data_IF_600860426897
#
_entry.id   IF_600860426897
#
_cell.length_a   1.000
_cell.length_b   1.000
_cell.length_c   1.000
_cell.angle_alpha   90.00
_cell.angle_beta   90.00
_cell.angle_gamma   90.00
#
_symmetry.space_group_name_H-M   'P 1'
#
loop_
_entity.id
_entity.type
_entity.pdbx_description
1 polymer ?
#
# COMPACT_ATOMS: atom_id res chain seq x y z
N UNK A 1 19.24 2.95 3.36
CA UNK A 1 19.56 2.49 2.17
C UNK A 1 19.49 0.81 1.97
N UNK A 2 19.14 -0.03 1.16
CA UNK A 2 18.50 -1.66 1.12
C UNK A 2 20.02 -2.29 1.47
N UNK A 3 21.18 -1.69 1.31
CA UNK A 3 22.14 -2.83 1.03
C UNK A 3 22.92 -2.89 2.67
N UNK A 4 22.14 -1.72 3.74
CA UNK A 4 22.64 -2.01 5.08
C UNK A 4 21.56 -2.31 5.58
N UNK A 5 20.54 -3.12 5.12
CA UNK A 5 19.47 -3.90 5.74
C UNK A 5 19.12 -5.37 5.14
N UNK A 6 19.31 -6.19 6.84
CA UNK A 6 19.96 -7.71 6.81
C UNK A 6 18.41 -8.10 6.25
N UNK A 7 18.40 -9.33 5.44
CA UNK A 7 17.47 -10.34 5.26
C UNK A 7 16.48 -11.01 6.68
N UNK A 8 15.65 -11.08 6.53
CA UNK A 8 14.89 -11.33 7.30
C UNK A 8 14.19 -10.09 8.23
N UNK A 9 14.54 -9.19 7.53
CA UNK A 9 13.82 -7.89 8.76
C UNK A 9 12.71 -7.28 8.08
N UNK A 10 11.47 -7.20 9.46
CA UNK A 10 10.19 -6.63 8.90
C UNK A 10 10.44 -4.90 8.83
N UNK A 11 9.97 -4.75 7.72
CA UNK A 11 9.58 -2.97 7.77
C UNK A 11 8.74 -2.77 7.16
N UNK A 12 8.09 -1.92 7.82
CA UNK A 12 6.47 -1.10 7.75
C UNK A 12 6.69 0.09 6.83
N UNK A 13 5.78 0.17 5.68
CA UNK A 13 5.82 1.37 5.00
C UNK A 13 4.64 2.35 5.27
N UNK A 14 4.80 3.30 5.20
CA UNK A 14 3.76 4.32 5.89
C UNK A 14 3.43 5.31 4.79
N UNK A 15 2.20 5.99 3.87
CA UNK A 15 2.12 6.76 2.57
C UNK A 15 0.75 7.17 3.33
N UNK A 16 0.84 8.81 3.51
CA UNK A 16 -0.02 10.00 3.51
C UNK A 16 -0.01 10.35 1.73
N UNK A 17 -1.60 10.40 1.94
CA UNK A 17 -2.11 11.65 1.00
C UNK A 17 -2.81 12.88 1.90
N UNK A 18 -2.54 13.83 1.33
CA UNK A 18 -3.17 15.02 1.66
C UNK A 18 -4.12 15.85 0.64
N UNK A 19 -5.21 16.26 1.04
CA UNK A 19 -5.33 17.47 -0.13
C UNK A 19 -5.38 18.86 0.54
N UNK A 20 -4.85 19.44 -0.53
CA UNK A 20 -4.15 20.82 -0.11
C UNK A 20 -4.99 21.88 -0.95
N UNK A 21 -6.00 21.46 -2.11
CA UNK A 21 -6.69 22.40 -2.50
C UNK A 21 -7.95 22.69 -1.74
N UNK A 22 -8.58 23.80 -2.71
CA UNK A 22 -9.55 24.25 -2.24
C UNK A 22 -10.77 23.40 -2.08
N UNK A 23 -10.89 22.34 -2.81
CA UNK A 23 -12.42 21.59 -3.17
C UNK A 23 -12.09 19.92 -2.57
N UNK A 24 -12.78 19.36 -3.31
CA UNK A 24 -13.00 18.11 -2.81
C UNK A 24 -12.40 17.30 -4.00
N UNK A 25 -11.56 16.38 -3.02
CA UNK A 25 -10.75 15.32 -4.23
C UNK A 25 -11.85 14.04 -4.69
N UNK A 26 -12.07 13.88 -6.11
CA UNK A 26 -12.65 12.79 -6.69
C UNK A 26 -11.76 11.78 -6.88
N UNK A 27 -12.23 10.47 -6.65
CA UNK A 27 -11.41 9.05 -7.40
C UNK A 27 -9.86 9.13 -7.29
N UNK A 28 -9.40 9.27 -5.76
CA UNK A 28 -8.56 9.20 -5.17
C UNK A 28 -7.32 8.01 -5.35
N UNK A 29 -6.45 8.10 -6.10
CA UNK A 29 -5.78 6.58 -5.76
C UNK A 29 -4.11 6.70 -5.24
N UNK A 30 -3.98 5.69 -4.69
CA UNK A 30 -2.65 5.92 -4.37
C UNK A 30 -2.01 4.61 -4.40
N UNK A 31 -0.76 4.40 -5.23
CA UNK A 31 0.09 3.70 -5.67
C UNK A 31 1.09 3.38 -5.30
N UNK A 32 1.71 2.08 -4.51
CA UNK A 32 2.96 2.25 -4.02
C UNK A 32 3.48 0.98 -4.82
N UNK A 33 5.20 1.17 -5.61
CA UNK A 33 5.55 0.52 -6.42
C UNK A 33 6.78 -0.43 -5.01
N UNK A 34 6.85 -1.68 -5.05
CA UNK A 34 7.83 -2.15 -4.08
C UNK A 34 8.71 -2.94 -5.26
N UNK A 35 10.05 -2.55 -4.50
CA UNK A 35 11.36 -2.85 -4.93
C UNK A 35 11.30 -4.30 -4.88
N UNK A 36 12.09 -5.05 -5.61
CA UNK A 36 12.31 -6.76 -5.56
C UNK A 36 13.36 -7.28 -4.27
N UNK A 37 13.43 -6.52 -3.53
CA UNK A 37 13.79 -6.96 -2.51
C UNK A 37 13.37 -7.54 -1.42
N UNK A 38 12.13 -6.97 -1.39
CA UNK A 38 10.99 -7.35 -0.21
C UNK A 38 9.93 -8.25 -0.52
N UNK A 39 9.36 -8.60 0.15
CA UNK A 39 7.84 -9.19 0.25
C UNK A 39 7.28 -9.17 0.63
N UNK A 40 5.88 -8.59 0.04
CA UNK A 40 4.70 -8.43 1.05
C UNK A 40 4.09 -8.60 1.98
N UNK A 41 4.05 -8.46 3.25
CA UNK A 41 2.80 -9.42 4.17
C UNK A 41 1.44 -9.27 3.72
N UNK A 42 1.02 -10.86 3.70
CA UNK A 42 0.00 -10.86 3.23
C UNK A 42 -1.19 -10.37 4.91
N UNK A 43 -1.93 -9.67 4.03
CA UNK A 43 -3.22 -9.24 5.09
C UNK A 43 -2.98 -8.08 6.27
N UNK A 44 -1.41 -7.41 5.57
CA UNK A 44 -0.55 -6.58 6.15
C UNK A 44 -1.37 -5.00 5.72
N UNK A 45 -1.86 -4.88 5.07
CA UNK A 45 -2.40 -3.36 4.57
C UNK A 45 -3.32 -3.13 5.50
N UNK A 46 -3.35 -1.71 5.80
CA UNK A 46 -4.20 -1.06 6.87
C UNK A 46 -4.51 0.55 6.48
N UNK A 47 -5.67 1.59 6.47
CA UNK A 47 -5.67 2.74 6.34
C UNK A 47 -6.28 3.43 7.62
N UNK A 48 -6.31 4.89 7.40
CA UNK A 48 -6.63 5.33 8.59
C UNK A 48 -7.04 6.78 7.80
N UNK A 49 -8.48 6.76 7.47
CA UNK A 49 -9.28 8.18 6.59
C UNK A 49 -10.30 8.97 7.83
N UNK A 50 -10.44 10.30 7.17
CA UNK A 50 -11.28 10.82 7.85
C UNK A 50 -12.56 10.29 7.95
N UNK A 51 -12.91 10.57 8.84
CA UNK A 51 -14.80 10.59 8.58
C UNK A 51 -15.49 9.01 8.53
N UNK A 52 -16.46 8.45 7.47
CA UNK A 52 -16.61 7.60 7.55
C UNK A 52 -16.32 7.04 5.91
N UNK A 53 -14.87 7.89 5.70
CA UNK A 53 -14.50 7.24 4.12
C UNK A 53 -13.68 6.23 4.72
N UNK A 54 -13.80 5.26 3.21
CA UNK A 54 -13.22 3.76 2.92
C UNK A 54 -12.58 3.60 2.02
N UNK A 55 -11.34 2.71 1.79
CA UNK A 55 -10.77 2.41 0.62
C UNK A 55 -11.05 0.95 0.19
N UNK A 56 -10.60 0.65 -0.88
CA UNK A 56 -10.01 -0.52 -1.47
C UNK A 56 -9.20 -0.65 -2.03
N UNK A 57 -8.54 -1.61 -1.82
CA UNK A 57 -6.70 -2.35 -2.18
C UNK A 57 -6.60 -3.00 -2.95
N UNK A 58 -6.18 -2.94 -4.16
CA UNK A 58 -5.67 -4.41 -4.84
C UNK A 58 -4.05 -3.93 -5.34
N UNK A 59 -3.63 -5.04 -5.95
CA UNK A 59 -2.82 -5.73 -5.96
C UNK A 59 -2.35 -6.25 -7.72
N UNK A 60 -1.04 -5.79 -7.76
CA UNK A 60 -0.49 -5.72 -9.25
C UNK A 60 1.29 -6.61 -9.16
N UNK A 61 1.02 -7.51 -10.09
CA UNK A 61 2.57 -8.45 -10.20
C UNK A 61 3.51 -7.28 -11.23
N UNK A 62 4.88 -7.52 -11.51
CA UNK A 62 5.61 -7.10 -12.30
C UNK A 62 4.77 -6.79 -13.73
N UNK A 63 4.03 -7.36 -14.12
CA UNK A 63 3.34 -6.64 -15.33
C UNK A 63 2.48 -5.48 -15.72
N UNK A 64 2.14 -5.08 -13.75
CA UNK A 64 1.59 -3.82 -13.69
C UNK A 64 -0.32 -3.91 -13.84
N UNK A 65 -0.22 -5.03 -14.01
CA UNK A 65 -2.23 -5.65 -14.40
C UNK A 65 -2.40 -5.97 -12.91
N UNK A 66 -4.02 -4.80 -12.63
CA UNK A 66 -3.94 -4.67 -11.02
C UNK A 66 -4.84 -6.14 -11.33
N UNK A 67 -5.75 -6.65 -10.22
CA UNK A 67 -6.41 -7.89 -10.00
C UNK A 67 -5.84 -9.33 -9.63
N UNK A 68 -4.41 -9.00 -9.24
CA UNK A 68 -3.48 -9.89 -8.68
C UNK A 68 -4.00 -10.56 -7.25
N UNK A 69 -4.32 -11.69 -7.08
CA UNK A 69 -4.56 -12.33 -5.76
C UNK A 69 -3.30 -12.44 -4.90
N UNK A 70 -2.48 -12.19 -3.69
CA UNK A 70 -1.42 -12.33 -2.99
C UNK A 70 -1.88 -13.85 -2.45
N UNK A 71 -0.92 -14.68 -2.60
CA UNK A 71 -0.92 -16.31 -2.44
C UNK A 71 0.72 -16.05 -1.66
N UNK A 72 0.24 -16.73 -0.61
CA UNK A 72 1.73 -17.24 0.35
C UNK A 72 3.02 -18.13 -0.25
N UNK A 73 3.95 -17.82 -0.28
CA UNK A 73 5.13 -17.95 -0.86
C UNK A 73 5.11 -17.76 -2.47
N UNK A 74 4.64 -17.06 -2.30
CA UNK A 74 4.41 -16.45 -4.17
C UNK A 74 6.00 -15.93 -4.62
N UNK A 75 6.33 -16.57 -5.47
CA UNK A 75 7.88 -16.21 -6.29
C UNK A 75 8.82 -15.96 -4.80
N UNK A 76 8.82 -17.41 -4.49
CA UNK A 76 9.67 -17.75 -3.32
C UNK A 76 9.73 -17.18 -2.22
N UNK A 77 9.06 -16.37 -1.88
CA UNK A 77 8.40 -15.67 -0.69
C UNK A 77 8.55 -17.08 0.68
N UNK A 78 8.51 -16.59 1.56
CA UNK A 78 8.44 -17.41 3.20
C UNK A 78 7.11 -17.60 2.95
N UNK A 79 7.07 -18.30 3.83
CA UNK A 79 5.48 -18.60 4.04
C UNK A 79 4.90 -17.09 4.62
N UNK A 80 3.49 -16.74 4.49
CA UNK A 80 3.03 -15.58 4.88
C UNK A 80 3.20 -14.28 3.95
N UNK A 81 4.21 -14.23 3.04
CA UNK A 81 4.85 -13.43 2.27
C UNK A 81 4.52 -13.54 0.75
N UNK A 82 4.37 -12.59 -0.08
CA UNK A 82 4.21 -12.95 -1.53
C UNK A 82 5.20 -11.89 -2.47
N UNK A 83 6.08 -12.08 -2.97
CA UNK A 83 7.06 -11.41 -3.90
C UNK A 83 7.12 -10.98 -4.78
N UNK A 84 5.92 -11.96 -5.37
CA UNK A 84 5.27 -11.08 -6.44
C UNK A 84 4.53 -10.15 -6.70
N UNK A 85 4.25 -9.76 -5.23
CA UNK A 85 3.67 -8.18 -5.10
C UNK A 85 4.27 -7.05 -5.45
N UNK A 86 4.30 -6.67 -6.53
CA UNK A 86 5.31 -5.20 -7.10
C UNK A 86 4.22 -3.83 -6.96
N UNK A 87 3.27 -3.90 -6.84
CA UNK A 87 2.40 -2.69 -6.63
C UNK A 87 1.37 -3.02 -5.96
N UNK A 88 1.04 -2.10 -4.75
CA UNK A 88 -0.23 -2.00 -3.91
C UNK A 88 -0.89 -1.12 -4.34
N UNK A 89 -2.34 -0.60 -4.65
CA UNK A 89 -3.15 0.49 -5.03
C UNK A 89 -4.32 0.72 -3.70
N UNK A 90 -4.57 1.44 -3.46
CA UNK A 90 -5.53 2.01 -2.78
C UNK A 90 -6.71 2.82 -3.35
N UNK A 91 -7.65 2.85 -3.82
CA UNK A 91 -8.77 3.60 -3.80
C UNK A 91 -9.89 4.14 -3.05
N UNK A 92 -9.80 5.65 -2.92
CA UNK A 92 -10.93 6.05 -1.77
C UNK A 92 -12.14 6.15 -2.02
N UNK A 93 -13.09 5.02 -1.70
CA UNK A 93 -14.41 4.97 -1.91
C UNK A 93 -15.31 6.32 -1.96
N UNK A 94 -14.69 7.53 -1.61
CA UNK A 94 -15.57 8.52 -1.23
C UNK A 94 -15.10 9.78 -1.97
N UNK A 95 -15.10 11.13 -2.03
CA UNK A 95 -14.52 12.28 -1.73
C UNK A 95 -13.71 12.71 -0.74
N UNK A 96 -12.09 12.95 -0.90
CA UNK A 96 -11.16 13.35 0.08
C UNK A 96 -12.07 15.14 0.29
N UNK A 97 -11.78 15.31 1.67
CA UNK A 97 -12.53 16.86 1.53
C UNK A 97 -11.00 17.71 1.37
N UNK A 98 -10.86 18.84 1.27
CA UNK A 98 -10.44 20.04 1.88
C UNK A 98 -10.40 20.18 2.83
N UNK A 99 -11.22 20.08 3.90
CA UNK A 99 -11.29 20.63 5.41
C UNK A 99 -10.07 20.21 6.10
N UNK A 100 -9.43 21.27 6.43
CA UNK A 100 -8.72 21.32 7.92
C UNK A 100 -8.62 20.15 8.78
N UNK A 101 -8.10 19.08 8.95
CA UNK A 101 -8.09 18.12 9.66
C UNK A 101 -9.31 16.89 9.42
N UNK A 102 -9.14 17.09 8.21
CA UNK A 102 -9.94 15.97 7.87
C UNK A 102 -9.66 15.85 5.90
N UNK A 103 -8.23 15.96 5.70
CA UNK A 103 -8.08 16.25 4.43
C UNK A 103 -7.05 15.30 4.25
N UNK A 104 -6.52 14.87 5.02
CA UNK A 104 -5.63 13.43 5.29
C UNK A 104 -6.02 11.99 5.06
N UNK A 105 -5.57 11.22 4.56
CA UNK A 105 -5.41 9.32 4.44
C UNK A 105 -3.95 9.07 5.08
N UNK A 106 -3.78 8.07 5.42
CA UNK A 106 -2.95 7.07 5.99
C UNK A 106 -2.87 5.98 5.26
N UNK A 107 -1.75 5.65 4.60
CA UNK A 107 -1.90 4.11 4.64
C UNK A 107 -0.55 3.27 4.68
N UNK A 108 -0.76 1.58 5.25
CA UNK A 108 0.64 1.05 5.92
C UNK A 108 0.04 -0.33 5.17
N UNK A 109 1.73 -1.19 5.36
CA UNK A 109 1.34 -2.24 4.87
C UNK A 109 3.28 -2.86 5.25
N UNK A 110 3.18 -3.88 5.56
CA UNK A 110 4.49 -4.66 6.29
C UNK A 110 5.27 -5.31 4.98
N UNK A 111 6.57 -5.53 5.50
CA UNK A 111 7.59 -6.23 4.55
C UNK A 111 8.30 -6.58 5.16
N UNK A 112 8.85 -8.16 4.58
CA UNK A 112 9.89 -8.39 4.76
C UNK A 112 11.05 -8.47 3.53
N UNK A 113 12.80 -8.05 4.36
CA UNK A 113 13.47 -8.33 3.57
C UNK A 113 13.62 -9.52 3.13
N UNK A 114 14.07 -9.62 1.47
CA UNK A 114 14.32 -10.67 0.99
C UNK A 114 15.89 -11.01 1.25
#
# INVERSE_FOLDING_TARGET
VLGDTLPGAVVQFDLTVSNSGTQGADSVRVVDELPPQIAFQIGSTAETLPGALGATVDFAPASGVFGYTPTSGGCGAIAGYDACVRFIRWTLTDTLPAALGSNQGQFTFETIIR
#
